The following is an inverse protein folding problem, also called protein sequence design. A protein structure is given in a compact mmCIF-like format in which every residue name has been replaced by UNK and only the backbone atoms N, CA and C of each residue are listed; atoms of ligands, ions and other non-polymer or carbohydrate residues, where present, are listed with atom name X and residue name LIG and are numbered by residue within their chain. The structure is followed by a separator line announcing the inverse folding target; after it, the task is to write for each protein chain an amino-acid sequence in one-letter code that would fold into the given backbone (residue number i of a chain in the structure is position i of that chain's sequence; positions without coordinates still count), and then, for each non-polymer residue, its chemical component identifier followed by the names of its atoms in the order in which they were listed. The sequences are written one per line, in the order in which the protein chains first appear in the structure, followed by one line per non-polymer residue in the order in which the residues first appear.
data_IF_375934674122
#
_entry.id   IF_375934674122
#
_cell.length_a   1.000
_cell.length_b   1.000
_cell.length_c   1.000
_cell.angle_alpha   90.00
_cell.angle_beta   90.00
_cell.angle_gamma   90.00
#
_symmetry.space_group_name_H-M   'P 1'
#
loop_
_entity.id
_entity.type
_entity.pdbx_description
1 polymer ?
#
# COMPACT_ATOMS: atom_id res chain seq x y z
N UNK A 1 64.20 -55.99 -6.10
CA UNK A 1 63.98 -57.09 -6.36
C UNK A 1 62.36 -58.08 -6.44
N UNK A 2 61.72 -58.19 -7.32
CA UNK A 2 60.38 -59.24 -7.05
C UNK A 2 59.00 -58.70 -6.64
N UNK A 3 58.56 -57.66 -7.14
CA UNK A 3 56.95 -58.40 -7.69
C UNK A 3 55.77 -58.97 -6.59
N UNK A 4 54.56 -58.23 -6.78
CA UNK A 4 53.51 -59.04 -6.24
C UNK A 4 52.58 -58.41 -6.32
N UNK A 5 51.24 -59.30 -7.46
CA UNK A 5 50.26 -58.45 -7.58
C UNK A 5 49.38 -59.43 -7.01
N UNK A 6 48.35 -58.76 -6.79
CA UNK A 6 46.43 -59.09 -7.05
C UNK A 6 45.38 -58.54 -6.49
N UNK A 7 44.13 -58.03 -7.54
CA UNK A 7 43.02 -57.32 -7.40
C UNK A 7 42.39 -57.44 -5.99
N UNK A 8 41.84 -56.25 -6.04
CA UNK A 8 40.76 -56.32 -4.49
C UNK A 8 39.44 -56.33 -5.36
N UNK A 9 38.59 -56.79 -4.54
CA UNK A 9 36.86 -57.52 -5.18
C UNK A 9 36.00 -56.22 -4.50
N UNK A 10 34.67 -56.68 -5.43
CA UNK A 10 33.25 -55.93 -4.84
C UNK A 10 33.37 -56.23 -3.68
N UNK A 11 32.07 -55.49 -3.13
CA UNK A 11 31.25 -55.42 -1.84
C UNK A 11 30.32 -54.44 -1.98
N UNK A 12 29.01 -54.75 -2.45
CA UNK A 12 27.59 -54.15 -2.53
C UNK A 12 27.19 -54.47 -0.93
N UNK A 13 26.56 -53.48 -0.48
CA UNK A 13 25.82 -53.28 0.82
C UNK A 13 24.81 -52.89 0.63
N UNK A 14 23.30 -53.56 0.55
CA UNK A 14 22.02 -53.11 0.05
C UNK A 14 21.77 -52.34 1.47
N UNK A 15 20.86 -51.24 1.35
CA UNK A 15 20.04 -50.33 2.57
C UNK A 15 18.60 -50.79 2.09
N UNK A 16 17.99 -51.05 3.44
CA UNK A 16 16.57 -51.81 3.23
C UNK A 16 15.82 -50.70 3.52
N UNK A 17 14.61 -51.24 2.69
CA UNK A 17 13.24 -50.21 2.81
C UNK A 17 12.36 -50.81 3.97
N UNK A 18 11.87 -49.99 4.69
CA UNK A 18 10.80 -50.25 5.90
C UNK A 18 9.89 -50.09 4.98
N UNK A 19 8.46 -50.91 4.80
CA UNK A 19 7.28 -51.28 4.43
C UNK A 19 6.13 -50.36 5.13
N UNK A 20 5.19 -50.15 4.28
CA UNK A 20 3.97 -49.84 4.70
C UNK A 20 3.13 -50.70 5.23
N UNK A 21 1.94 -50.68 6.46
CA UNK A 21 1.01 -51.13 6.64
C UNK A 21 -0.02 -49.96 6.48
N UNK A 22 -1.25 -50.32 6.00
CA UNK A 22 -2.50 -50.06 6.38
C UNK A 22 -3.22 -50.34 7.54
N UNK A 23 -4.21 -50.16 8.00
CA UNK A 23 -5.11 -49.20 7.27
C UNK A 23 -6.34 -49.63 8.13
N UNK A 24 -7.87 -48.37 8.52
CA UNK A 24 -9.09 -48.77 8.68
C UNK A 24 -9.37 -46.82 8.53
N UNK A 25 -10.96 -47.42 7.95
CA UNK A 25 -12.03 -46.22 8.08
C UNK A 25 -12.60 -45.38 9.14
N UNK A 26 -12.87 -44.06 9.49
CA UNK A 26 -13.14 -43.67 10.53
C UNK A 26 -14.22 -42.48 10.07
N UNK A 27 -15.02 -42.63 9.44
CA UNK A 27 -16.12 -41.70 9.32
C UNK A 27 -16.61 -41.02 10.91
N UNK A 28 -16.04 -39.21 11.02
CA UNK A 28 -17.21 -38.34 11.65
C UNK A 28 -16.58 -37.50 11.90
N UNK A 29 -17.63 -35.94 11.89
CA UNK A 29 -17.34 -34.95 12.24
C UNK A 29 -16.29 -33.74 12.33
N UNK A 30 -16.69 -32.71 11.42
CA UNK A 30 -16.45 -31.72 10.97
C UNK A 30 -16.58 -30.95 11.92
N UNK A 31 -15.93 -30.66 12.93
CA UNK A 31 -16.17 -29.13 13.99
C UNK A 31 -16.54 -27.91 12.97
N UNK A 32 -18.40 -27.62 12.80
CA UNK A 32 -18.62 -26.26 12.33
C UNK A 32 -19.24 -25.46 13.97
N UNK A 33 -17.79 -24.51 13.82
CA UNK A 33 -18.62 -23.36 15.04
C UNK A 33 -19.54 -22.09 14.14
N UNK A 34 -20.74 -22.30 14.52
CA UNK A 34 -22.04 -21.39 13.94
C UNK A 34 -21.61 -19.80 14.77
N UNK A 35 -21.86 -19.05 13.42
CA UNK A 35 -21.92 -17.67 13.55
C UNK A 35 -23.33 -17.61 14.14
N UNK A 36 -23.65 -16.87 14.89
CA UNK A 36 -25.06 -16.20 15.32
C UNK A 36 -25.54 -15.15 14.06
N UNK A 37 -26.65 -15.70 13.32
CA UNK A 37 -27.35 -15.11 12.68
C UNK A 37 -27.83 -13.47 12.70
N UNK A 38 -27.69 -12.58 12.08
CA UNK A 38 -28.75 -11.15 11.97
C UNK A 38 -29.60 -11.91 11.74
N UNK A 39 -31.13 -11.20 11.58
CA UNK A 39 -32.10 -11.47 10.54
C UNK A 39 -32.32 -10.17 9.62
N UNK A 40 -32.42 -10.72 8.49
CA UNK A 40 -33.07 -9.92 7.35
C UNK A 40 -34.59 -10.59 7.31
N UNK A 41 -35.23 -9.49 6.79
CA UNK A 41 -36.29 -10.23 5.71
C UNK A 41 -36.19 -8.92 4.64
N UNK A 42 -35.97 -9.59 3.36
CA UNK A 42 -37.04 -9.34 2.05
C UNK A 42 -37.23 -7.82 1.29
N UNK A 43 -36.44 -7.13 0.62
CA UNK A 43 -36.82 -7.38 -0.51
C UNK A 43 -37.74 -6.57 -1.20
N UNK A 44 -37.31 -5.23 -1.82
CA UNK A 44 -37.31 -5.10 -3.49
C UNK A 44 -36.84 -4.21 -4.38
N UNK A 45 -36.76 -4.66 -5.55
CA UNK A 45 -35.73 -4.40 -6.43
C UNK A 45 -35.98 -3.41 -7.49
N UNK A 46 -35.15 -2.48 -7.79
CA UNK A 46 -35.94 -2.00 -9.26
C UNK A 46 -35.85 -0.98 -9.46
N UNK A 47 -34.51 0.17 -10.67
CA UNK A 47 -34.49 0.56 -11.75
C UNK A 47 -34.49 1.96 -12.04
N UNK A 48 -33.28 2.52 -11.97
CA UNK A 48 -32.50 3.24 -12.92
C UNK A 48 -33.50 3.82 -14.01
N UNK A 49 -32.21 5.23 -14.29
CA UNK A 49 -32.30 5.64 -15.72
C UNK A 49 -32.99 7.36 -15.81
N UNK A 50 -31.82 8.53 -15.44
CA UNK A 50 -31.49 9.46 -16.32
C UNK A 50 -32.61 9.83 -17.14
N UNK A 51 -32.85 11.33 -17.02
CA UNK A 51 -32.46 12.72 -17.99
C UNK A 51 -33.01 13.70 -17.54
N UNK A 52 -32.47 14.88 -17.93
CA UNK A 52 -32.01 16.23 -18.38
C UNK A 52 -33.98 16.74 -18.67
N UNK A 53 -33.65 18.26 -17.66
CA UNK A 53 -33.77 19.69 -18.50
C UNK A 53 -34.90 19.69 -19.03
N UNK A 54 -35.86 20.56 -18.09
CA UNK A 54 -36.31 22.28 -18.95
C UNK A 54 -37.03 23.02 -18.47
N UNK A 55 -36.99 24.45 -17.76
CA UNK A 55 -38.13 25.37 -17.89
C UNK A 55 -39.31 25.27 -19.02
N UNK A 56 -40.30 25.88 -18.77
CA UNK A 56 -40.61 26.94 -19.82
C UNK A 56 -41.67 28.18 -19.06
N UNK A 57 -41.16 29.13 -20.05
CA UNK A 57 -41.93 30.52 -19.37
C UNK A 57 -43.49 30.92 -20.09
N UNK A 58 -44.28 31.47 -19.30
CA UNK A 58 -45.09 32.08 -20.12
C UNK A 58 -46.51 32.05 -20.11
N UNK A 59 -47.36 32.78 -20.24
CA UNK A 59 -48.20 33.58 -20.83
C UNK A 59 -49.91 33.19 -21.38
N UNK A 60 -50.68 34.17 -20.92
CA UNK A 60 -51.79 34.42 -21.33
C UNK A 60 -53.25 33.55 -21.04
N UNK A 61 -54.38 33.85 -20.82
CA UNK A 61 -55.79 34.06 -20.93
C UNK A 61 -56.47 34.32 -20.57
N UNK A 62 -57.57 35.46 -20.98
CA UNK A 62 -58.25 35.97 -20.44
C UNK A 62 -59.49 35.58 -20.28
N UNK A 63 -60.87 36.19 -19.93
CA UNK A 63 -61.71 35.57 -20.01
C UNK A 63 -62.59 35.35 -18.54
N UNK A 64 -63.79 36.75 -17.73
CA UNK A 64 -64.86 37.03 -18.01
C UNK A 64 -65.72 35.95 -18.05
N UNK A 65 -66.77 35.47 -16.75
CA UNK A 65 -67.58 35.50 -16.61
C UNK A 65 -68.74 36.86 -16.12
N UNK A 66 -69.62 37.15 -15.76
CA UNK A 66 -70.09 38.24 -15.65
C UNK A 66 -71.63 38.20 -15.02
N UNK A 67 -71.61 39.53 -14.03
CA UNK A 67 -72.99 39.41 -14.13
C UNK A 67 -73.69 38.58 -13.20
N UNK A 68 -74.41 39.43 -11.68
CA UNK A 68 -75.32 39.84 -11.36
C UNK A 68 -76.35 39.80 -10.19
N UNK A 69 -75.43 40.76 -9.06
CA UNK A 69 -76.65 41.93 -8.85
C UNK A 69 -77.06 42.89 -7.57
N UNK A 70 -76.84 44.17 -7.89
CA UNK A 70 -77.95 44.66 -7.17
C UNK A 70 -76.62 45.35 -6.30
N UNK A 71 -76.41 47.00 -6.40
CA UNK A 71 -76.74 48.16 -5.59
C UNK A 71 -76.51 48.41 -4.09
N UNK A 72 -76.05 49.21 -3.56
CA UNK A 72 -75.78 50.48 -3.42
C UNK A 72 -74.81 50.80 -2.96
N UNK A 73 -74.36 52.69 -3.34
CA UNK A 73 -73.58 53.43 -2.69
C UNK A 73 -73.56 53.75 -1.45
N UNK A 74 -73.05 53.82 -0.34
CA UNK A 74 -72.79 54.59 0.44
C UNK A 74 -71.72 54.65 1.03
N UNK A 75 -70.86 56.04 1.14
CA UNK A 75 -70.04 56.70 1.12
C UNK A 75 -69.26 56.61 2.55
N UNK A 76 -67.86 56.35 2.52
CA UNK A 76 -66.92 57.30 3.29
C UNK A 76 -67.05 56.64 4.72
N UNK A 77 -66.35 55.64 5.70
CA UNK A 77 -65.66 55.83 6.58
C UNK A 77 -64.40 55.09 6.15
N UNK A 78 -63.51 56.41 6.30
CA UNK A 78 -62.00 56.09 6.36
C UNK A 78 -61.77 55.56 8.47
N UNK A 79 -61.56 54.50 8.53
CA UNK A 79 -61.11 54.06 9.67
C UNK A 79 -60.24 52.90 9.22
N UNK A 80 -58.78 53.42 9.89
CA UNK A 80 -58.00 52.16 9.50
C UNK A 80 -58.25 50.65 9.71
N UNK A 81 -58.50 49.65 8.91
CA UNK A 81 -57.88 48.47 9.38
C UNK A 81 -56.55 48.73 9.26
N UNK A 82 -55.76 48.88 10.20
CA UNK A 82 -54.78 48.18 10.41
C UNK A 82 -54.76 46.96 10.33
N UNK A 83 -54.12 46.34 9.31
CA UNK A 83 -54.12 44.82 9.66
C UNK A 83 -52.74 44.77 10.60
N UNK A 84 -53.01 44.35 11.70
CA UNK A 84 -52.30 43.98 12.69
C UNK A 84 -51.79 42.58 12.17
N UNK A 85 -50.85 43.09 11.56
CA UNK A 85 -49.88 41.73 11.33
C UNK A 85 -49.17 41.34 12.43
N UNK A 86 -50.21 39.91 13.47
CA UNK A 86 -49.57 39.39 14.26
C UNK A 86 -48.19 39.02 13.83
N UNK A 87 -47.59 39.68 14.55
CA UNK A 87 -45.57 38.67 14.65
C UNK A 87 -45.85 37.14 14.27
N UNK A 88 -45.99 36.47 12.95
CA UNK A 88 -45.41 35.06 12.85
C UNK A 88 -44.51 34.66 13.64
N UNK A 89 -44.90 34.01 14.86
CA UNK A 89 -43.79 34.31 15.63
C UNK A 89 -42.67 32.28 15.21
N UNK A 90 -41.68 33.02 15.04
CA UNK A 90 -40.45 32.86 14.61
C UNK A 90 -40.49 30.98 14.26
N UNK A 91 -41.22 30.70 15.32
CA UNK A 91 -41.36 28.95 15.61
C UNK A 91 -42.88 28.38 14.68
N UNK A 92 -43.70 29.23 14.46
CA UNK A 92 -44.58 28.79 13.00
C UNK A 92 -44.09 28.42 11.69
N UNK A 93 -42.89 29.37 11.42
CA UNK A 93 -42.15 29.45 10.20
C UNK A 93 -41.87 28.15 9.85
N UNK A 94 -40.59 28.02 10.63
CA UNK A 94 -39.54 26.50 10.81
C UNK A 94 -40.42 25.42 11.28
N UNK A 95 -42.09 25.17 11.60
CA UNK A 95 -42.57 23.87 11.95
C UNK A 95 -42.37 23.08 11.50
N UNK A 96 -42.79 23.34 10.02
CA UNK A 96 -42.74 22.04 8.81
C UNK A 96 -41.49 22.14 7.65
N UNK A 97 -39.85 22.49 8.69
CA UNK A 97 -39.03 23.01 7.42
C UNK A 97 -38.03 21.66 8.58
N UNK A 98 -37.89 20.57 7.43
CA UNK A 98 -36.54 19.57 8.08
C UNK A 98 -35.42 20.04 7.06
N UNK A 99 -34.44 20.69 7.53
CA UNK A 99 -32.62 20.29 7.39
C UNK A 99 -32.10 19.58 7.34
N UNK A 100 -31.29 19.17 6.73
CA UNK A 100 -30.53 18.06 6.56
C UNK A 100 -29.32 17.64 7.82
N UNK A 101 -29.07 16.83 7.82
CA UNK A 101 -28.12 16.66 8.86
C UNK A 101 -27.11 17.58 8.75
N UNK A 102 -26.97 18.62 10.46
CA UNK A 102 -26.00 19.14 10.72
C UNK A 102 -26.91 20.88 10.26
N UNK A 103 -27.71 20.88 9.84
CA UNK A 103 -28.58 22.01 9.97
C UNK A 103 -30.01 22.19 10.68
N UNK A 104 -30.12 23.80 11.11
CA UNK A 104 -30.99 24.10 11.49
C UNK A 104 -31.85 25.09 10.86
N UNK A 105 -33.13 25.08 10.98
CA UNK A 105 -34.00 26.17 10.68
C UNK A 105 -34.04 27.46 11.41
N UNK A 106 -33.16 28.50 10.65
CA UNK A 106 -33.55 29.87 11.00
C UNK A 106 -34.60 30.59 9.82
N UNK A 107 -34.87 32.11 10.47
CA UNK A 107 -36.24 33.07 10.18
C UNK A 107 -34.99 33.95 9.63
N UNK A 108 -34.85 34.07 8.00
CA UNK A 108 -34.53 35.51 7.49
C UNK A 108 -35.16 36.92 7.98
N UNK A 109 -34.72 37.64 7.77
CA UNK A 109 -35.67 39.14 7.60
C UNK A 109 -36.57 39.27 6.73
N UNK A 110 -36.40 38.53 5.85
CA UNK A 110 -38.12 38.46 5.33
C UNK A 110 -39.09 37.73 5.57
N UNK A 111 -38.60 37.27 6.90
CA UNK A 111 -39.89 36.05 7.59
C UNK A 111 -39.97 34.62 6.40
N UNK A 112 -38.70 34.33 5.66
CA UNK A 112 -38.63 33.43 4.94
C UNK A 112 -37.58 32.30 6.06
N UNK A 113 -38.08 31.07 5.48
CA UNK A 113 -37.62 29.60 6.59
C UNK A 113 -35.82 29.50 5.42
N UNK A 114 -34.82 29.21 6.21
CA UNK A 114 -33.64 29.09 5.73
C UNK A 114 -33.09 28.11 6.62
N UNK A 115 -32.05 27.23 6.32
CA UNK A 115 -31.44 25.80 6.57
C UNK A 115 -30.13 26.38 6.93
N UNK A 116 -29.43 27.02 7.99
CA UNK A 116 -27.98 26.80 8.29
C UNK A 116 -27.25 25.95 9.39
N UNK A 117 -26.13 26.36 9.27
CA UNK A 117 -25.60 25.19 9.81
C UNK A 117 -25.41 25.26 11.29
N UNK A 118 -25.64 24.04 11.99
CA UNK A 118 -25.98 24.49 13.40
C UNK A 118 -25.00 25.14 13.88
N UNK A 119 -25.17 26.10 14.89
CA UNK A 119 -24.23 27.48 15.62
C UNK A 119 -23.19 26.53 16.94
N UNK A 120 -24.09 25.62 17.84
CA UNK A 120 -23.19 24.78 18.78
C UNK A 120 -24.30 23.00 18.62
N UNK A 121 -23.52 22.41 19.35
CA UNK A 121 -23.85 20.98 19.48
C UNK A 121 -23.86 20.98 21.32
N UNK A 122 -25.00 19.88 21.26
CA UNK A 122 -24.75 19.45 22.62
C UNK A 122 -23.29 18.68 23.06
N UNK A 123 -23.12 18.87 24.24
CA UNK A 123 -21.37 18.52 24.53
C UNK A 123 -21.47 17.33 25.19
N UNK A 124 -22.03 16.22 24.28
CA UNK A 124 -22.21 15.29 25.09
C UNK A 124 -21.09 14.32 24.14
N UNK A 125 -19.90 13.09 25.25
CA UNK A 125 -19.04 12.48 24.78
C UNK A 125 -19.55 11.22 24.09
N UNK A 126 -19.74 11.14 22.84
CA UNK A 126 -19.94 9.69 22.28
C UNK A 126 -19.25 9.63 20.66
N UNK A 127 -17.92 9.81 20.93
CA UNK A 127 -16.78 9.68 19.86
C UNK A 127 -17.41 9.01 18.89
N UNK A 128 -16.86 9.44 17.63
CA UNK A 128 -17.19 9.25 16.33
C UNK A 128 -15.90 9.33 15.19
N UNK A 129 -15.74 8.47 14.50
CA UNK A 129 -15.11 8.50 13.42
C UNK A 129 -15.40 9.09 12.28
N UNK A 130 -15.05 10.30 11.52
CA UNK A 130 -15.55 10.40 10.65
C UNK A 130 -14.99 10.01 8.97
N UNK A 131 -15.35 9.67 7.81
CA UNK A 131 -14.63 9.25 6.62
C UNK A 131 -13.37 9.94 6.08
N UNK A 132 -13.40 11.30 6.89
CA UNK A 132 -12.15 12.13 6.70
C UNK A 132 -10.71 11.76 7.40
N UNK A 133 -11.01 10.44 8.59
CA UNK A 133 -10.25 10.32 9.26
C UNK A 133 -10.10 11.37 10.30
N UNK A 134 -10.86 12.03 10.80
CA UNK A 134 -10.89 13.33 12.30
C UNK A 134 -12.34 12.48 13.04
N UNK A 135 -11.60 12.31 14.33
CA UNK A 135 -12.70 12.01 15.42
C UNK A 135 -13.60 13.49 16.08
N UNK A 136 -14.69 13.07 15.75
CA UNK A 136 -15.40 13.68 16.43
C UNK A 136 -16.06 14.17 17.53
N UNK A 137 -16.15 14.56 18.16
CA UNK A 137 -16.69 14.32 19.95
C UNK A 137 -18.61 13.75 19.73
N UNK A 138 -19.18 14.10 19.03
CA UNK A 138 -20.42 13.53 18.66
C UNK A 138 -20.65 13.47 17.34
N UNK A 139 -21.88 13.07 17.07
CA UNK A 139 -22.43 12.89 15.64
C UNK A 139 -22.89 14.35 15.18
N UNK A 140 -23.63 14.87 16.13
CA UNK A 140 -24.07 16.75 15.53
C UNK A 140 -23.03 16.97 15.49
N UNK A 141 -21.55 17.30 16.00
CA UNK A 141 -20.08 17.79 15.09
C UNK A 141 -19.71 17.80 14.00
N UNK A 142 -19.51 15.97 13.95
CA UNK A 142 -19.39 15.59 12.11
C UNK A 142 -20.17 16.51 11.42
N UNK A 143 -21.71 16.38 11.32
CA UNK A 143 -22.28 17.05 10.57
C UNK A 143 -22.40 18.40 10.47
N UNK A 144 -22.16 19.18 11.64
CA UNK A 144 -21.79 20.40 11.75
C UNK A 144 -20.44 20.88 10.93
N UNK A 145 -19.36 20.55 11.04
CA UNK A 145 -18.00 20.15 10.32
C UNK A 145 -18.29 19.97 8.99
N UNK A 146 -18.89 18.83 8.73
CA UNK A 146 -19.58 18.95 7.07
C UNK A 146 -20.09 20.06 6.56
N UNK A 147 -21.28 20.40 6.99
CA UNK A 147 -21.89 21.80 6.94
C UNK A 147 -21.31 23.07 6.76
N UNK A 148 -20.02 23.28 7.45
CA UNK A 148 -19.65 24.90 7.84
C UNK A 148 -18.23 24.33 6.54
N UNK A 149 -17.80 23.19 6.51
CA UNK A 149 -16.35 23.12 5.62
C UNK A 149 -17.13 22.82 3.86
N UNK A 150 -18.62 22.63 4.02
CA UNK A 150 -19.02 22.25 2.44
C UNK A 150 -18.71 20.71 2.13
N UNK A 151 -18.17 19.83 2.95
CA UNK A 151 -17.38 18.68 2.72
C UNK A 151 -18.84 17.79 2.82
N UNK A 152 -18.13 16.20 2.13
CA UNK A 152 -19.15 14.93 2.81
C UNK A 152 -18.49 14.67 3.60
N UNK A 153 -19.26 14.40 4.53
CA UNK A 153 -18.59 13.57 6.04
C UNK A 153 -19.30 12.77 6.09
N UNK A 154 -19.00 11.40 6.10
CA UNK A 154 -19.83 10.20 6.87
C UNK A 154 -19.42 9.58 8.19
N UNK A 155 -20.22 8.90 9.23
CA UNK A 155 -20.01 8.47 10.18
C UNK A 155 -19.46 7.43 9.01
N UNK A 156 -17.69 6.91 9.64
CA UNK A 156 -16.89 5.58 9.36
C UNK A 156 -17.45 4.69 10.14
N UNK A 157 -17.08 4.86 11.93
CA UNK A 157 -17.26 3.77 12.85
C UNK A 157 -17.92 4.55 13.98
N UNK A 158 -18.46 3.98 14.68
CA UNK A 158 -18.44 4.12 16.56
C UNK A 158 -17.33 4.68 17.26
N UNK A 159 -16.92 5.16 17.99
CA UNK A 159 -15.42 5.28 18.31
C UNK A 159 -15.16 6.81 18.28
N UNK A 160 -13.52 6.99 18.54
CA UNK A 160 -12.65 7.62 18.17
C UNK A 160 -12.28 6.99 16.54
N UNK A 161 -11.25 7.88 16.06
CA UNK A 161 -10.56 6.86 15.04
C UNK A 161 -9.14 6.25 15.26
N UNK A 162 -9.25 5.12 14.73
CA UNK A 162 -7.87 4.67 15.33
C UNK A 162 -6.81 5.89 14.50
N UNK A 163 -5.89 5.46 15.79
CA UNK A 163 -4.54 6.78 15.23
C UNK A 163 -3.97 6.00 13.78
N UNK A 164 -4.62 6.93 12.51
CA UNK A 164 -3.09 6.67 11.50
C UNK A 164 -1.86 7.00 12.46
N UNK A 165 -1.06 5.85 13.17
CA UNK A 165 0.06 6.20 13.89
C UNK A 165 0.65 7.49 12.57
N UNK A 166 0.84 8.58 12.83
CA UNK A 166 1.89 9.49 12.77
C UNK A 166 3.17 8.87 12.30
N UNK A 167 3.62 8.52 11.49
CA UNK A 167 4.91 8.29 10.94
C UNK A 167 6.04 8.27 11.88
N UNK A 168 6.04 7.61 12.82
CA UNK A 168 7.24 8.11 14.00
C UNK A 168 7.03 6.51 14.93
N UNK A 169 6.43 5.20 14.57
CA UNK A 169 6.97 4.34 14.22
C UNK A 169 8.09 3.81 13.48
N UNK A 170 9.18 3.47 14.02
CA UNK A 170 10.98 3.23 12.92
C UNK A 170 10.16 2.81 11.86
N UNK A 171 10.08 4.02 10.56
CA UNK A 171 9.54 3.44 9.63
C UNK A 171 9.94 2.19 9.31
N UNK A 172 8.86 1.44 8.56
CA UNK A 172 9.31 -0.34 8.07
C UNK A 172 10.62 -0.35 7.11
N UNK A 173 11.54 -0.34 6.95
CA UNK A 173 12.82 -0.39 5.56
C UNK A 173 11.69 -1.04 4.66
N UNK A 174 12.10 -0.07 3.58
CA UNK A 174 12.02 -0.75 1.93
C UNK A 174 12.20 -2.39 1.87
N UNK A 175 12.16 -3.15 1.16
CA UNK A 175 12.91 -4.71 0.94
C UNK A 175 12.26 -5.03 0.23
N UNK A 176 12.77 -6.02 -0.68
CA UNK A 176 11.85 -6.94 -1.52
C UNK A 176 11.83 -8.34 -1.33
N UNK A 177 10.56 -8.54 -1.18
CA UNK A 177 9.94 -9.81 -0.67
C UNK A 177 10.50 -10.69 -1.71
N UNK A 178 10.85 -12.24 -1.42
CA UNK A 178 10.60 -13.45 -2.70
C UNK A 178 9.41 -13.12 -3.58
N UNK A 179 8.31 -12.54 -2.61
CA UNK A 179 7.30 -12.57 -3.81
C UNK A 179 7.63 -11.75 -4.91
N UNK A 180 7.72 -10.46 -4.20
CA UNK A 180 8.16 -8.95 -5.22
C UNK A 180 9.34 -9.33 -6.18
N UNK A 181 10.25 -10.26 -5.90
CA UNK A 181 11.22 -10.58 -6.46
C UNK A 181 11.15 -11.84 -7.80
N UNK A 182 10.12 -12.72 -7.27
CA UNK A 182 9.82 -13.50 -8.33
C UNK A 182 8.98 -13.06 -9.19
N UNK A 183 8.11 -12.18 -8.54
CA UNK A 183 6.75 -11.44 -9.85
C UNK A 183 7.78 -10.52 -10.76
N UNK A 184 8.80 -10.10 -10.24
CA UNK A 184 9.36 -9.38 -11.13
C UNK A 184 10.45 -9.97 -12.21
N UNK A 185 10.90 -11.16 -11.62
CA UNK A 185 11.61 -12.01 -12.55
C UNK A 185 10.56 -12.58 -13.98
N UNK A 186 9.37 -13.08 -13.35
CA UNK A 186 8.28 -13.64 -13.93
C UNK A 186 7.53 -12.25 -15.05
N UNK A 187 7.32 -11.08 -14.98
CA UNK A 187 7.14 -10.17 -16.05
C UNK A 187 8.14 -10.16 -16.72
N UNK A 188 9.34 -9.90 -16.62
CA UNK A 188 10.68 -9.79 -17.38
C UNK A 188 11.11 -10.88 -18.40
N UNK A 189 10.86 -12.20 -18.08
CA UNK A 189 10.23 -13.44 -18.56
C UNK A 189 9.16 -13.23 -20.01
N UNK A 190 8.14 -13.14 -19.28
CA UNK A 190 7.25 -12.98 -20.03
C UNK A 190 7.17 -11.98 -20.99
N UNK A 191 7.66 -10.61 -20.55
CA UNK A 191 8.35 -9.67 -21.85
C UNK A 191 9.38 -10.12 -22.66
N UNK A 192 9.86 -10.91 -22.88
CA UNK A 192 10.98 -11.45 -23.31
C UNK A 192 11.02 -12.37 -24.18
N UNK A 193 9.70 -13.34 -23.83
CA UNK A 193 8.76 -14.59 -24.83
C UNK A 193 8.28 -13.92 -25.32
N UNK A 194 7.74 -12.54 -25.10
CA UNK A 194 6.05 -12.01 -25.88
C UNK A 194 7.19 -11.23 -27.11
N UNK A 195 8.32 -10.74 -26.99
CA UNK A 195 9.30 -10.61 -28.20
C UNK A 195 9.85 -11.53 -29.24
N UNK A 196 9.45 -12.62 -29.13
CA UNK A 196 9.69 -13.71 -29.87
C UNK A 196 8.75 -14.06 -30.95
N UNK A 197 8.70 -13.54 -32.27
CA UNK A 197 7.92 -13.62 -32.84
C UNK A 197 7.05 -14.66 -33.43
N UNK A 198 6.00 -14.96 -33.18
CA UNK A 198 5.65 -15.96 -33.37
C UNK A 198 4.99 -16.58 -35.23
N UNK A 199 6.72 -17.14 -36.21
CA UNK A 199 6.61 -17.61 -37.09
C UNK A 199 5.73 -17.77 -37.47
N UNK A 200 5.19 -16.95 -38.91
CA UNK A 200 4.39 -17.52 -40.05
C UNK A 200 5.49 -18.56 -40.67
N UNK A 201 5.00 -19.36 -41.56
CA UNK A 201 5.54 -20.73 -42.32
C UNK A 201 6.86 -20.64 -42.90
N UNK A 202 7.40 -19.23 -42.85
CA UNK A 202 8.76 -19.86 -43.06
C UNK A 202 10.23 -18.70 -42.48
N UNK A 203 9.89 -19.13 -40.93
CA UNK A 203 11.40 -18.88 -40.41
C UNK A 203 12.24 -19.33 -39.58
N UNK A 204 13.12 -19.51 -39.19
CA UNK A 204 14.11 -19.80 -38.10
C UNK A 204 13.53 -19.22 -37.03
N UNK A 205 12.69 -20.12 -36.02
CA UNK A 205 12.48 -19.40 -35.09
C UNK A 205 13.76 -18.83 -34.13
N UNK A 206 13.89 -17.92 -33.23
CA UNK A 206 14.57 -17.33 -32.66
C UNK A 206 14.58 -18.08 -31.28
N UNK A 207 15.46 -18.34 -30.90
CA UNK A 207 15.73 -18.91 -29.57
C UNK A 207 15.69 -18.31 -28.24
N UNK A 208 14.95 -18.26 -27.22
CA UNK A 208 15.08 -17.76 -25.85
C UNK A 208 16.75 -16.98 -25.88
N UNK A 209 17.57 -17.92 -25.85
CA UNK A 209 18.81 -17.68 -25.94
C UNK A 209 19.25 -16.61 -26.30
N UNK A 210 19.06 -16.68 -27.92
CA UNK A 210 19.47 -15.37 -29.03
C UNK A 210 19.65 -14.01 -28.15
N UNK A 211 17.49 -13.87 -27.84
CA UNK A 211 16.78 -12.42 -27.82
C UNK A 211 17.83 -11.97 -25.97
N UNK A 212 18.12 -13.04 -25.11
CA UNK A 212 19.06 -12.66 -23.70
C UNK A 212 19.90 -12.38 -24.30
N UNK A 213 20.78 -12.95 -25.08
CA UNK A 213 22.30 -12.31 -25.77
C UNK A 213 22.27 -10.90 -26.30
N UNK A 214 21.26 -10.62 -27.05
CA UNK A 214 21.20 -9.35 -27.47
C UNK A 214 20.83 -8.46 -26.49
N UNK A 215 20.09 -9.08 -25.41
CA UNK A 215 19.71 -7.79 -24.30
C UNK A 215 21.09 -7.74 -23.53
N UNK A 216 21.78 -8.52 -23.00
CA UNK A 216 23.10 -8.79 -22.29
C UNK A 216 23.79 -7.81 -23.11
N UNK A 217 23.94 -7.42 -24.43
CA UNK A 217 24.98 -7.13 -24.93
C UNK A 217 25.44 -5.65 -25.01
N UNK A 218 23.64 -5.49 -25.13
CA UNK A 218 23.27 -4.52 -25.38
C UNK A 218 23.41 -3.19 -23.61
N UNK A 219 23.19 -4.20 -22.46
CA UNK A 219 23.47 -2.95 -21.60
C UNK A 219 24.49 -2.95 -20.73
N UNK A 220 25.38 -4.24 -20.80
CA UNK A 220 26.61 -4.53 -20.85
C UNK A 220 27.57 -3.25 -21.50
N UNK A 221 28.18 -2.82 -20.17
CA UNK A 221 29.18 -1.36 -20.57
C UNK A 221 30.71 -1.91 -21.44
N UNK A 222 30.92 -3.29 -21.34
CA UNK A 222 31.69 -3.45 -22.77
C UNK A 222 33.19 -4.48 -21.36
N UNK A 223 32.17 -4.91 -20.31
CA UNK A 223 33.16 -5.42 -19.41
C UNK A 223 32.68 -7.47 -19.32
N UNK A 224 31.70 -7.21 -19.93
CA UNK A 224 30.97 -8.98 -20.37
C UNK A 224 30.57 -9.78 -19.12
N UNK A 225 30.20 -8.63 -18.19
CA UNK A 225 28.86 -8.92 -17.14
C UNK A 225 28.17 -7.98 -17.02
N UNK A 226 26.97 -8.13 -15.86
CA UNK A 226 26.11 -7.10 -15.65
C UNK A 226 26.26 -6.65 -14.08
N UNK A 227 26.38 -5.53 -14.07
CA UNK A 227 26.02 -5.22 -12.92
C UNK A 227 24.56 -4.96 -12.33
N UNK A 228 24.68 -4.99 -11.30
CA UNK A 228 23.20 -3.95 -10.32
C UNK A 228 22.77 -2.79 -11.17
N UNK A 229 23.41 -1.75 -11.80
CA UNK A 229 23.03 -0.82 -12.49
C UNK A 229 23.03 -1.23 -13.97
N UNK A 230 23.53 -1.89 -14.64
CA UNK A 230 23.24 -2.37 -16.04
C UNK A 230 21.80 -3.54 -15.78
N UNK A 231 21.86 -4.37 -14.81
CA UNK A 231 20.79 -4.87 -15.24
C UNK A 231 19.12 -4.55 -14.46
N UNK A 232 19.58 -3.26 -13.92
CA UNK A 232 18.32 -2.50 -13.03
C UNK A 232 17.78 -1.75 -14.75
N UNK A 233 18.92 -1.39 -15.11
CA UNK A 233 18.34 -0.45 -16.75
C UNK A 233 17.67 -1.31 -17.38
N UNK A 234 18.13 -3.06 -17.75
CA UNK A 234 17.37 -2.88 -18.26
C UNK A 234 16.32 -3.97 -17.97
N UNK A 235 16.05 -3.95 -16.93
CA UNK A 235 14.45 -4.38 -15.98
C UNK A 235 13.51 -3.03 -16.41
N UNK A 236 14.53 -1.96 -16.28
CA UNK A 236 13.63 -0.39 -16.48
C UNK A 236 13.69 -0.18 -17.75
N UNK A 237 14.00 -0.82 -19.05
CA UNK A 237 13.80 -0.41 -20.15
C UNK A 237 12.12 -0.94 -20.59
N UNK A 238 11.27 -1.44 -20.41
CA UNK A 238 10.07 -1.43 -20.67
C UNK A 238 8.97 -1.71 -19.04
N UNK A 239 8.94 -0.47 -18.91
CA UNK A 239 8.52 0.30 -17.29
C UNK A 239 7.45 -0.06 -17.79
N UNK A 240 5.94 -0.25 -18.74
CA UNK A 240 4.99 -0.57 -18.69
C UNK A 240 4.62 -2.12 -18.42
N UNK A 241 5.62 -3.02 -18.91
CA UNK A 241 5.71 -4.25 -19.32
C UNK A 241 5.83 -4.88 -17.21
N UNK A 242 6.97 -4.34 -17.15
CA UNK A 242 7.82 -4.76 -15.38
C UNK A 242 7.42 -4.03 -14.37
N UNK A 243 6.15 -2.99 -14.48
CA UNK A 243 6.00 -2.59 -13.63
C UNK A 243 5.67 -2.99 -12.10
N UNK A 244 6.36 -2.85 -10.68
CA UNK A 244 6.21 -3.52 -9.72
C UNK A 244 5.44 -2.29 -9.12
N UNK A 245 3.82 -2.39 -8.74
CA UNK A 245 3.57 -0.95 -7.94
C UNK A 245 2.75 -1.61 -6.16
N UNK A 246 3.95 -1.83 -5.62
CA UNK A 246 3.77 -2.50 -4.64
C UNK A 246 3.31 -1.48 -3.50
N UNK A 247 4.17 -0.42 -3.90
CA UNK A 247 4.08 0.79 -3.13
C UNK A 247 3.52 2.00 -3.52
N UNK A 248 2.68 3.37 -2.99
CA UNK A 248 2.12 4.29 -3.89
C UNK A 248 2.71 5.05 -4.20
N UNK A 249 3.94 5.63 -3.69
CA UNK A 249 5.46 6.27 -4.38
C UNK A 249 6.53 5.26 -5.10
N UNK A 250 6.28 6.24 -6.51
CA UNK A 250 7.09 6.03 -7.41
C UNK A 250 8.49 6.09 -6.93
N UNK A 251 8.50 6.87 -6.33
CA UNK A 251 10.30 6.47 -5.65
C UNK A 251 10.90 5.32 -4.84
N UNK A 252 9.42 4.80 -4.27
CA UNK A 252 9.78 3.77 -3.28
C UNK A 252 9.82 2.22 -4.00
N UNK A 253 8.88 2.52 -5.24
CA UNK A 253 9.01 1.43 -6.05
C UNK A 253 10.31 1.73 -7.15
N UNK A 254 10.61 2.41 -7.17
CA UNK A 254 12.00 2.58 -7.79
C UNK A 254 13.08 1.92 -7.05
N UNK A 255 13.30 2.12 -5.78
CA UNK A 255 13.75 1.72 -4.70
C UNK A 255 13.50 0.14 -4.43
N UNK A 256 12.27 0.08 -4.51
CA UNK A 256 11.69 -1.71 -4.72
C UNK A 256 12.43 -2.48 -5.90
N UNK A 257 12.47 -1.99 -6.63
CA UNK A 257 13.24 -2.55 -8.14
C UNK A 257 14.51 -3.14 -8.05
N UNK A 258 15.17 -1.83 -7.76
CA UNK A 258 16.91 -2.41 -7.27
C UNK A 258 17.34 -3.12 -6.12
N UNK A 259 16.29 -2.92 -5.31
CA UNK A 259 16.63 -3.82 -3.98
C UNK A 259 16.29 -5.76 -4.84
N UNK A 260 15.18 -6.12 -5.81
CA UNK A 260 15.17 -7.07 -6.09
C UNK A 260 15.63 -7.64 -7.68
N UNK A 261 16.47 -6.42 -7.67
CA UNK A 261 17.39 -6.48 -9.02
C UNK A 261 18.39 -7.03 -8.34
N UNK A 262 19.18 -7.03 -7.05
CA UNK A 262 20.19 -7.15 -6.50
C UNK A 262 19.80 -8.90 -5.97
N UNK A 263 18.55 -8.71 -5.59
CA UNK A 263 18.13 -9.91 -4.97
C UNK A 263 18.58 -11.12 -6.15
N UNK A 264 17.80 -10.95 -7.58
CA UNK A 264 18.40 -11.94 -8.18
C UNK A 264 19.56 -12.03 -9.17
N UNK A 265 20.56 -11.07 -8.82
CA UNK A 265 21.66 -11.09 -8.73
C UNK A 265 22.35 -12.21 -7.89
N UNK A 266 22.26 -11.77 -6.77
CA UNK A 266 22.90 -12.80 -5.56
C UNK A 266 21.95 -14.18 -5.60
N UNK A 267 21.03 -14.54 -6.49
CA UNK A 267 20.49 -15.90 -6.62
C UNK A 267 21.29 -16.68 -7.69
N UNK A 268 22.10 -15.97 -8.77
CA UNK A 268 22.30 -16.75 -9.94
C UNK A 268 23.41 -16.64 -9.94
N UNK A 269 24.33 -15.41 -9.01
CA UNK A 269 26.08 -15.37 -8.71
C UNK A 269 26.17 -16.37 -8.28
N UNK A 270 26.88 -17.60 -8.94
CA UNK A 270 27.20 -18.56 -8.47
C UNK A 270 28.86 -18.46 -8.04
N UNK A 271 29.73 -17.26 -8.63
CA UNK A 271 31.43 -17.18 -7.60
C UNK A 271 30.96 -16.35 -6.82
N UNK A 272 29.98 -15.66 -6.77
CA UNK A 272 29.88 -14.42 -5.98
C UNK A 272 30.57 -13.19 -5.99
N UNK A 273 30.77 -12.77 -7.03
CA UNK A 273 31.36 -11.50 -7.76
C UNK A 273 30.77 -10.46 -7.83
N UNK A 274 29.04 -10.29 -7.65
CA UNK A 274 28.30 -9.55 -7.14
C UNK A 274 27.70 -9.12 -9.14
N UNK A 275 28.22 -10.22 -9.98
CA UNK A 275 28.06 -9.28 -11.37
C UNK A 275 27.51 -10.72 -12.33
N UNK A 276 26.56 -10.69 -13.15
CA UNK A 276 25.96 -11.38 -13.57
C UNK A 276 27.23 -11.82 -15.43
N UNK A 277 27.70 -12.80 -15.62
CA UNK A 277 28.04 -13.42 -16.66
C UNK A 277 27.20 -14.03 -17.66
N UNK A 278 27.05 -14.10 -18.59
CA UNK A 278 25.72 -14.40 -19.66
C UNK A 278 25.55 -15.35 -18.86
N UNK A 279 26.25 -17.00 -19.01
CA UNK A 279 25.57 -18.17 -18.31
C UNK A 279 24.88 -17.74 -16.90
N UNK A 280 25.39 -17.21 -15.84
CA UNK A 280 24.12 -16.50 -14.75
C UNK A 280 23.32 -15.73 -15.16
N UNK A 281 23.19 -15.01 -15.89
CA UNK A 281 21.96 -14.50 -16.53
C UNK A 281 21.02 -15.09 -17.58
N UNK A 282 21.72 -16.20 -18.22
CA UNK A 282 20.56 -17.19 -18.65
C UNK A 282 19.81 -17.88 -17.75
N UNK A 283 20.62 -18.27 -16.67
CA UNK A 283 19.63 -19.09 -15.36
C UNK A 283 18.78 -18.42 -14.64
N UNK A 284 19.48 -16.77 -14.63
CA UNK A 284 18.59 -15.81 -13.80
C UNK A 284 16.91 -15.85 -14.44
N UNK A 285 16.64 -15.81 -15.42
CA UNK A 285 15.82 -15.51 -16.43
C UNK A 285 15.57 -16.53 -17.24
N UNK A 286 15.67 -17.76 -17.20
CA UNK A 286 15.55 -19.48 -17.47
C UNK A 286 13.96 -19.91 -16.98
N UNK A 287 12.94 -19.69 -17.98
CA UNK A 287 11.42 -19.80 -17.90
C UNK A 287 11.41 -20.74 -16.82
N UNK A 288 12.20 -22.08 -16.82
CA UNK A 288 11.92 -23.86 -16.09
C UNK A 288 12.80 -23.62 -14.91
N UNK A 289 13.46 -22.39 -14.50
CA UNK A 289 13.93 -22.33 -13.15
C UNK A 289 13.77 -21.63 -12.34
N UNK A 290 12.88 -22.38 -11.03
CA UNK A 290 12.51 -21.95 -9.92
C UNK A 290 13.18 -21.60 -9.04
N UNK A 291 13.30 -20.23 -8.24
CA UNK A 291 14.31 -20.00 -7.39
C UNK A 291 13.75 -20.46 -6.25
N UNK A 292 14.86 -21.26 -5.39
CA UNK A 292 15.04 -21.19 -3.93
C UNK A 292 14.26 -20.48 -2.87
N UNK A 293 13.32 -20.52 -2.20
CA UNK A 293 13.29 -20.05 -0.92
C UNK A 293 14.76 -20.17 -0.09
N UNK A 294 15.11 -18.52 0.12
CA UNK A 294 15.71 -18.44 1.75
C UNK A 294 15.63 -18.26 2.34
N UNK A 295 16.03 -18.79 4.15
CA UNK A 295 15.47 -18.10 5.06
C UNK A 295 16.79 -17.00 5.78
N UNK A 296 16.18 -16.37 6.85
CA UNK A 296 17.15 -15.19 7.18
C UNK A 296 17.67 -16.14 8.66
N UNK A 297 18.99 -16.00 9.16
CA UNK A 297 19.44 -16.71 10.20
C UNK A 297 19.72 -15.97 10.87
N UNK A 298 19.21 -15.71 12.43
CA UNK A 298 19.62 -15.26 13.56
C UNK A 298 19.64 -16.09 14.38
N UNK A 299 21.20 -15.39 15.45
CA UNK A 299 21.78 -16.52 15.92
C UNK A 299 21.72 -18.01 15.81
N UNK A 300 20.84 -18.93 16.47
CA UNK A 300 20.68 -20.57 15.82
C UNK A 300 19.11 -20.75 15.62
N UNK A 301 18.17 -19.71 15.06
CA UNK A 301 17.17 -19.66 14.37
C UNK A 301 17.31 -19.31 12.94
N UNK A 302 16.18 -20.29 12.25
CA UNK A 302 15.86 -19.57 11.02
C UNK A 302 14.26 -19.12 11.25
N UNK A 303 14.38 -17.57 10.03
CA UNK A 303 13.35 -17.14 9.82
C UNK A 303 12.61 -16.87 8.17
N UNK A 304 11.48 -17.02 8.50
CA UNK A 304 10.94 -16.95 6.79
C UNK A 304 10.62 -15.34 6.58
N UNK A 305 11.04 -15.12 5.04
CA UNK A 305 10.31 -14.06 4.33
C UNK A 305 9.13 -13.25 5.47
N UNK A 306 9.54 -12.46 4.96
CA UNK A 306 9.00 -11.12 6.53
C UNK A 306 8.88 -10.97 7.54
N UNK A 307 9.47 -11.93 8.02
CA UNK A 307 9.77 -12.10 9.45
C UNK A 307 10.10 -10.51 10.21
N UNK A 308 9.97 -10.23 11.10
CA UNK A 308 10.53 -9.08 11.73
C UNK A 308 11.02 -8.88 13.13
N UNK A 309 12.42 -8.38 13.48
CA UNK A 309 12.57 -8.28 14.60
C UNK A 309 13.05 -7.23 15.00
N UNK A 310 13.65 -6.21 15.91
CA UNK A 310 14.11 -5.28 16.64
C UNK A 310 15.34 -5.04 17.21
N UNK A 311 16.31 -4.32 16.81
CA UNK A 311 17.81 -4.38 17.49
C UNK A 311 18.08 -3.16 17.37
N UNK A 312 17.82 -2.40 19.08
CA UNK A 312 17.44 -1.28 19.69
C UNK A 312 16.18 -0.49 19.10
N UNK A 313 16.55 0.91 18.37
CA UNK A 313 15.35 1.21 18.18
C UNK A 313 15.19 1.35 16.37
N UNK A 314 15.86 0.36 15.86
CA UNK A 314 15.88 -0.11 14.51
C UNK A 314 14.71 -0.95 14.41
N UNK A 315 14.65 -1.23 13.43
CA UNK A 315 13.45 -2.28 13.05
C UNK A 315 14.02 -2.66 11.38
N UNK A 316 14.24 -3.94 11.84
CA UNK A 316 14.51 -5.12 10.81
C UNK A 316 13.76 -6.03 10.29
N UNK A 317 13.46 -6.72 9.13
CA UNK A 317 13.08 -6.81 8.49
C UNK A 317 13.47 -8.62 7.61
N UNK A 318 13.14 -9.54 7.65
CA UNK A 318 13.80 -10.73 6.74
C UNK A 318 13.36 -10.66 5.29
N UNK A 319 14.31 -10.09 4.21
CA UNK A 319 13.65 -10.47 3.09
C UNK A 319 14.91 -10.57 2.44
N UNK A 320 14.26 -12.04 1.06
CA UNK A 320 14.84 -12.77 0.69
C UNK A 320 16.50 -13.72 0.91
N UNK A 321 16.03 -13.88 2.22
CA UNK A 321 17.60 -14.10 3.00
C UNK A 321 18.11 -13.46 3.81
N UNK A 322 18.08 -12.26 3.77
CA UNK A 322 18.64 -11.24 4.53
C UNK A 322 17.88 -10.41 5.58
N UNK A 323 18.44 -10.28 6.36
CA UNK A 323 17.71 -9.23 7.10
C UNK A 323 18.38 -7.33 7.49
N UNK A 324 17.06 -7.35 6.92
CA UNK A 324 17.36 -5.11 6.01
C UNK A 324 16.73 -4.67 7.74
N UNK A 325 17.62 -3.64 7.94
CA UNK A 325 17.31 -3.12 9.25
C UNK A 325 17.05 -1.85 8.77
N UNK A 326 16.24 -0.32 9.44
CA UNK A 326 15.97 0.82 9.46
C UNK A 326 17.51 1.50 9.91
N UNK A 327 18.35 2.31 9.79
CA UNK A 327 19.21 2.96 10.39
C UNK A 327 19.27 4.84 10.54
N UNK A 328 18.22 4.26 11.78
CA UNK A 328 18.32 5.44 12.57
C UNK A 328 19.19 5.60 13.94
N UNK A 329 19.79 6.78 14.04
CA UNK A 329 20.26 6.95 15.88
C UNK A 329 19.35 6.25 16.86
N UNK A 330 20.03 5.62 17.85
CA UNK A 330 18.80 5.20 18.74
C UNK A 330 19.51 6.36 20.45
N UNK A 331 18.71 7.27 20.32
CA UNK A 331 18.41 8.10 21.45
C UNK A 331 18.12 7.45 22.75
N UNK A 332 19.06 7.32 23.85
CA UNK A 332 18.74 6.65 24.97
C UNK A 332 17.59 7.71 25.91
N UNK A 333 16.81 7.16 26.26
CA UNK A 333 15.88 8.20 27.51
C UNK A 333 17.01 8.84 28.52
N UNK A 334 18.22 9.83 28.69
CA UNK A 334 18.22 10.84 29.63
C UNK A 334 19.04 11.95 29.62
N UNK A 335 18.57 12.99 28.71
CA UNK A 335 18.72 14.23 29.49
C UNK A 335 17.91 15.30 28.47
N UNK A 336 17.36 16.15 29.40
CA UNK A 336 16.99 17.51 29.14
C UNK A 336 17.56 18.17 28.74
N UNK A 337 18.51 18.51 27.86
CA UNK A 337 19.26 19.50 27.76
C UNK A 337 18.27 20.59 27.08
N UNK A 338 18.25 22.00 27.80
CA UNK A 338 17.29 22.77 26.81
C UNK A 338 17.81 23.16 25.50
N UNK A 339 17.37 23.13 24.57
CA UNK A 339 17.60 23.24 23.16
C UNK A 339 18.42 24.71 23.25
N UNK A 340 18.96 25.17 23.43
CA UNK A 340 19.55 26.37 22.29
C UNK A 340 20.13 26.08 21.31
N UNK A 341 19.57 26.49 20.16
CA UNK A 341 19.63 26.46 18.95
C UNK A 341 20.90 27.27 19.01
N UNK A 342 22.04 26.25 17.91
CA UNK A 342 23.35 26.54 17.24
C UNK A 342 23.58 25.35 16.44
N UNK A 343 24.32 25.91 15.12
CA UNK A 343 24.06 25.39 14.12
C UNK A 343 25.07 24.22 13.56
N UNK A 344 24.14 23.49 12.43
CA UNK A 344 24.97 22.72 11.20
C UNK A 344 26.30 22.33 11.58
N UNK A 345 26.18 21.08 12.53
CA UNK A 345 27.69 19.87 12.58
C UNK A 345 27.68 19.79 10.80
N UNK A 346 28.21 20.28 9.95
CA UNK A 346 29.58 20.15 9.00
C UNK A 346 30.83 19.39 9.42
N UNK A 347 30.46 18.11 9.33
CA UNK A 347 31.69 17.19 9.70
C UNK A 347 33.03 17.79 8.47
N UNK A 348 33.90 17.67 9.19
CA UNK A 348 35.03 18.09 8.21
C UNK A 348 35.61 17.13 7.28
N UNK A 349 36.09 17.18 6.54
CA UNK A 349 36.81 16.34 5.38
C UNK A 349 38.12 15.88 5.91
N UNK A 350 38.55 16.05 7.45
CA UNK A 350 39.55 15.42 8.01
C UNK A 350 38.68 14.22 9.29
N UNK A 351 37.61 14.80 9.35
CA UNK A 351 36.73 13.65 10.19
C UNK A 351 36.42 12.64 9.46
N UNK A 352 35.79 12.74 8.48
CA UNK A 352 35.05 12.26 7.65
C UNK A 352 37.04 10.97 7.01
N UNK A 353 37.72 11.46 6.57
CA UNK A 353 38.63 10.62 6.52
C UNK A 353 38.97 10.19 7.62
N UNK A 354 39.11 10.15 9.04
CA UNK A 354 39.45 9.07 9.80
C UNK A 354 38.37 8.06 9.79
N UNK A 355 37.40 8.49 10.14
CA UNK A 355 36.54 7.41 9.91
C UNK A 355 36.52 6.21 8.89
N UNK A 356 36.29 6.64 7.88
CA UNK A 356 36.50 5.93 6.41
C UNK A 356 38.02 5.14 6.87
N UNK A 357 39.20 5.80 7.45
CA UNK A 357 40.31 5.13 7.67
C UNK A 357 39.96 3.77 8.92
N UNK A 358 39.38 4.06 9.86
CA UNK A 358 38.87 3.08 11.09
C UNK A 358 37.61 1.98 10.76
N UNK A 359 36.75 2.46 9.66
CA UNK A 359 36.27 1.62 8.89
C UNK A 359 36.88 0.22 8.17
N UNK A 360 37.90 0.95 7.15
CA UNK A 360 38.70 -0.01 6.73
C UNK A 360 39.44 -0.50 7.45
N UNK A 361 40.30 -0.20 7.89
CA UNK A 361 40.64 -1.13 9.42
C UNK A 361 40.20 -2.45 9.98
N UNK A 362 38.56 -1.73 10.58
CA UNK A 362 37.89 -3.31 10.60
C UNK A 362 37.43 -4.20 9.59
N UNK A 363 37.18 -4.10 8.37
CA UNK A 363 37.28 -4.41 7.51
C UNK A 363 38.52 -5.54 7.38
N UNK A 364 39.70 -4.73 6.90
CA UNK A 364 40.82 -5.66 7.02
C UNK A 364 40.76 -6.81 8.49
N UNK A 365 40.42 -6.68 9.49
CA UNK A 365 40.81 -7.49 10.73
C UNK A 365 39.62 -8.39 10.88
N UNK A 366 39.17 -8.14 9.54
CA UNK A 366 37.81 -8.93 9.88
C UNK A 366 38.19 -9.79 8.39
N UNK A 367 38.93 -9.66 7.16
CA UNK A 367 39.50 -10.26 6.54
C UNK A 367 40.35 -11.08 7.08
N UNK A 368 41.05 -10.60 7.65
CA UNK A 368 42.38 -11.62 8.19
C UNK A 368 41.96 -12.84 9.60
N UNK A 369 40.83 -12.39 10.28
CA UNK A 369 39.82 -13.22 10.74
C UNK A 369 39.46 -14.26 10.40
N UNK A 370 38.79 -14.43 9.16
CA UNK A 370 38.32 -14.81 8.18
C UNK A 370 39.44 -15.53 7.14
N UNK A 371 40.37 -15.74 7.01
CA UNK A 371 41.78 -16.14 6.63
C UNK A 371 42.27 -17.22 7.48
N UNK A 372 42.57 -17.05 8.70
CA UNK A 372 42.91 -16.96 9.85
C UNK A 372 42.01 -19.02 10.00
N UNK A 373 40.56 -18.45 10.01
CA UNK A 373 39.78 -19.60 10.39
C UNK A 373 39.12 -20.86 9.14
N UNK A 374 40.44 -20.46 8.10
CA UNK A 374 39.95 -21.36 6.31
C UNK A 374 41.24 -22.39 6.65
N UNK A 375 41.98 -21.50 7.43
CA UNK A 375 43.55 -22.75 7.37
C UNK A 375 43.86 -23.39 8.22
N UNK A 376 42.75 -23.49 9.52
CA UNK A 376 42.55 -24.27 10.16
C UNK A 376 41.45 -25.80 10.34
N UNK A 377 41.31 -26.33 9.11
CA UNK A 377 40.07 -27.07 8.18
C UNK A 377 40.49 -27.98 7.13
#
# INVERSE_FOLDING_TARGET
MHGGRARGKEGRQAKKLPERLGGAAGRASIPRTRDPHIPCPDEDQDQDEDKVLASPAGGASKMLWNHLSIFVVVTGIALGLRTSEEPVSKSKICANVFCGAGRECAVTEKSEPTCLCIEKCKTHKRPVCGSNGKTYLNHCELHRDACLTGSKIQVDYDGHCKEKKPENSAASPVVCYQTDRDELRRRVIQWLEAEIIPDGWFSKGSNYTEILEKYFKNFDDGDSRLDSNEFLKFVEQNESAVNITTYVNQETNKLLRGLCVDALIELSDENADWKLSFNEFLKCLNPAFNPPEKKCALEDESYEDGAETQVNCNRCVCACGNWVCTAMTCEGKNQQVPFQEQPEDKLTEEELARYVQELQKHQETSEKIKQMTTKDM
#
